data_IF_606800170494
#
_entry.id   IF_606800170494
#
_cell.length_a   1.000
_cell.length_b   1.000
_cell.length_c   1.000
_cell.angle_alpha   90.00
_cell.angle_beta   90.00
_cell.angle_gamma   90.00
#
_symmetry.space_group_name_H-M   'P 1'
#
loop_
_entity.id
_entity.type
_entity.pdbx_description
1 polymer ?
#
# COMPACT_ATOMS: atom_id res chain seq x y z
N UNK A 1 -30.47 7.89 -14.43
CA UNK A 1 -28.85 8.03 -15.04
C UNK A 1 -27.67 8.43 -13.60
N UNK A 2 -26.67 7.18 -13.43
CA UNK A 2 -25.74 7.77 -12.66
C UNK A 2 -25.02 8.82 -13.13
N UNK A 3 -24.69 9.72 -12.25
CA UNK A 3 -24.16 11.26 -13.03
C UNK A 3 -22.43 10.87 -12.86
N UNK A 4 -22.28 10.92 -14.75
CA UNK A 4 -21.01 9.96 -14.96
C UNK A 4 -19.86 11.40 -14.59
N UNK A 5 -19.15 11.40 -13.30
CA UNK A 5 -17.93 11.49 -12.94
C UNK A 5 -16.70 12.19 -13.93
N UNK A 6 -16.14 12.70 -14.02
CA UNK A 6 -15.02 13.24 -14.78
C UNK A 6 -13.74 13.14 -14.19
N UNK A 7 -13.20 11.80 -14.88
CA UNK A 7 -11.66 11.50 -14.23
C UNK A 7 -10.52 12.46 -13.82
N UNK A 8 -9.74 12.83 -12.77
CA UNK A 8 -8.99 13.45 -13.41
C UNK A 8 -7.52 12.84 -12.78
N UNK A 9 -5.79 13.36 -12.84
CA UNK A 9 -4.83 12.62 -12.01
C UNK A 9 -4.82 13.54 -10.47
N UNK A 10 -3.98 12.49 -9.54
CA UNK A 10 -3.55 13.12 -8.77
C UNK A 10 -2.12 12.37 -8.67
N UNK A 11 -1.27 13.23 -7.79
CA UNK A 11 0.11 12.36 -7.75
C UNK A 11 0.32 12.86 -6.56
N UNK A 12 1.15 12.01 -5.53
CA UNK A 12 1.72 11.72 -4.55
C UNK A 12 3.44 11.38 -4.27
N UNK A 13 4.23 12.07 -4.03
CA UNK A 13 5.76 11.08 -3.51
C UNK A 13 5.87 11.27 -2.41
N UNK A 14 6.69 10.38 -1.55
CA UNK A 14 7.44 10.12 -0.45
C UNK A 14 8.77 10.84 -0.74
N UNK A 15 9.13 11.12 0.42
CA UNK A 15 11.00 11.75 0.49
C UNK A 15 11.06 11.20 2.09
N UNK A 16 12.58 10.69 1.70
CA UNK A 16 13.19 10.76 2.58
C UNK A 16 14.20 11.70 3.26
N UNK A 17 14.39 11.67 4.96
CA UNK A 17 14.83 12.39 5.54
C UNK A 17 16.45 12.91 4.32
N UNK A 18 16.65 14.23 4.47
CA UNK A 18 18.22 13.98 4.09
C UNK A 18 19.28 13.77 4.94
N UNK A 19 20.00 13.10 4.41
CA UNK A 19 20.97 12.26 5.22
C UNK A 19 21.91 13.80 6.26
N UNK A 20 21.45 14.20 7.23
CA UNK A 20 22.36 15.23 8.56
C UNK A 20 23.66 14.47 8.42
N UNK A 21 24.42 14.87 7.49
CA UNK A 21 25.88 14.53 8.15
C UNK A 21 26.69 14.56 9.25
N UNK A 22 26.54 13.70 10.18
CA UNK A 22 27.81 13.99 10.85
C UNK A 22 26.51 13.92 12.14
N UNK A 23 26.18 13.22 13.23
CA UNK A 23 26.46 12.75 14.84
C UNK A 23 26.08 11.06 14.71
N UNK A 24 27.58 10.55 15.05
CA UNK A 24 27.71 8.98 15.25
C UNK A 24 27.17 8.76 16.85
N UNK A 25 25.88 8.68 16.85
CA UNK A 25 25.29 8.83 18.48
C UNK A 25 25.19 6.77 18.41
N UNK A 26 25.92 6.82 20.05
CA UNK A 26 26.52 5.60 20.17
C UNK A 26 25.17 5.01 20.48
N UNK A 27 25.18 3.79 20.89
CA UNK A 27 24.15 2.60 21.27
C UNK A 27 24.02 2.81 22.65
N UNK A 28 22.66 3.50 23.05
CA UNK A 28 21.93 2.45 24.48
C UNK A 28 20.48 3.08 24.18
N UNK A 29 19.51 2.38 23.97
CA UNK A 29 18.78 1.05 25.01
C UNK A 29 18.17 -0.44 24.32
N UNK A 30 18.41 -1.35 25.07
CA UNK A 30 17.66 -2.06 25.17
C UNK A 30 15.81 -2.03 25.86
N UNK A 31 15.05 -2.50 25.12
CA UNK A 31 14.18 -2.80 25.29
C UNK A 31 13.73 -4.37 24.63
N UNK A 32 12.98 -4.98 25.43
CA UNK A 32 12.38 -6.50 25.66
C UNK A 32 13.23 -7.63 24.40
N UNK A 33 13.28 -8.72 24.47
CA UNK A 33 13.34 -9.69 22.99
C UNK A 33 12.04 -10.02 23.60
N UNK A 34 11.08 -9.70 22.63
CA UNK A 34 9.50 -10.48 22.36
C UNK A 34 10.62 -11.43 21.12
N UNK A 35 10.26 -12.41 21.36
CA UNK A 35 10.73 -13.93 20.76
C UNK A 35 10.03 -13.72 19.05
N UNK A 36 10.93 -13.49 18.35
CA UNK A 36 10.71 -13.41 16.41
C UNK A 36 9.82 -14.88 17.07
N UNK A 37 8.46 -14.45 16.60
CA UNK A 37 7.46 -15.50 15.94
C UNK A 37 8.07 -16.43 14.75
N UNK A 38 8.09 -17.81 15.30
CA UNK A 38 8.19 -17.94 13.83
C UNK A 38 7.59 -17.87 12.75
N UNK A 39 8.59 -17.96 11.45
CA UNK A 39 8.00 -17.47 9.83
C UNK A 39 6.31 -17.20 9.74
N UNK A 40 5.75 -15.91 10.54
CA UNK A 40 4.37 -16.06 10.34
C UNK A 40 3.52 -16.58 8.81
N UNK A 41 2.85 -17.58 9.47
CA UNK A 41 1.69 -18.53 8.22
C UNK A 41 1.14 -17.78 8.19
N UNK A 42 1.21 -16.87 7.25
CA UNK A 42 0.29 -16.04 6.05
C UNK A 42 -1.22 -16.73 5.96
N UNK A 43 -2.18 -16.74 6.73
CA UNK A 43 -3.47 -16.98 6.23
C UNK A 43 -3.72 -16.77 5.11
N UNK A 44 -4.56 -17.16 3.98
CA UNK A 44 -5.16 -16.89 2.52
C UNK A 44 -5.53 -15.85 2.72
N UNK A 45 -5.51 -15.14 1.92
CA UNK A 45 -6.67 -14.49 1.44
C UNK A 45 -7.22 -14.31 0.41
N UNK A 46 -7.63 -13.32 0.14
CA UNK A 46 -8.98 -13.52 -1.48
C UNK A 46 -8.29 -13.61 -2.43
N UNK A 47 -6.91 -13.17 -2.46
CA UNK A 47 -6.08 -13.58 -4.01
C UNK A 47 -4.42 -14.02 -3.61
N UNK A 48 -4.85 -14.36 -2.45
CA UNK A 48 -2.70 -14.65 -2.09
C UNK A 48 -2.76 -15.69 -0.82
N UNK A 49 -2.03 -16.53 -0.59
CA UNK A 49 -1.35 -17.25 -0.06
C UNK A 49 0.36 -17.22 -0.04
N UNK A 50 0.89 -17.94 1.30
CA UNK A 50 1.77 -17.92 1.96
C UNK A 50 2.41 -19.80 1.25
N UNK A 51 3.12 -19.44 0.23
CA UNK A 51 3.77 -20.88 0.00
C UNK A 51 4.93 -21.44 0.43
N UNK A 52 5.00 -22.40 1.60
CA UNK A 52 6.03 -22.91 2.31
C UNK A 52 6.50 -23.93 1.70
N UNK A 53 7.97 -24.75 2.15
CA UNK A 53 8.58 -26.08 1.50
C UNK A 53 9.70 -25.50 2.64
N UNK A 54 10.19 -27.23 2.71
CA UNK A 54 11.37 -26.97 3.43
C UNK A 54 12.57 -27.06 2.64
N UNK A 55 13.43 -26.51 3.70
CA UNK A 55 14.97 -26.57 2.96
C UNK A 55 15.84 -27.89 2.34
N UNK A 56 16.06 -27.83 1.60
CA UNK A 56 17.26 -28.89 0.86
C UNK A 56 18.53 -28.50 0.92
N UNK A 57 19.28 -29.04 1.57
CA UNK A 57 20.81 -29.10 2.12
C UNK A 57 21.75 -28.87 0.76
N UNK A 58 22.45 -28.15 0.55
CA UNK A 58 23.15 -27.89 -0.49
C UNK A 58 22.49 -27.07 -1.77
N UNK A 59 21.32 -27.02 -1.44
CA UNK A 59 20.75 -25.53 -2.51
C UNK A 59 21.00 -24.22 -2.40
N UNK A 60 21.40 -23.73 -3.69
CA UNK A 60 21.34 -22.16 -3.60
C UNK A 60 20.18 -21.38 -3.66
N UNK A 61 19.64 -22.09 -4.08
CA UNK A 61 17.94 -21.58 -4.77
C UNK A 61 16.68 -22.24 -4.56
N UNK A 62 15.87 -22.02 -4.91
CA UNK A 62 14.52 -22.30 -5.77
C UNK A 62 14.17 -22.00 -6.59
N UNK A 63 13.32 -22.95 -7.80
CA UNK A 63 12.36 -22.41 -8.99
C UNK A 63 11.13 -22.71 -7.89
N UNK A 64 9.87 -22.03 -8.29
CA UNK A 64 8.89 -21.84 -8.45
C UNK A 64 7.98 -22.47 -9.68
N UNK A 65 6.84 -23.41 -9.25
CA UNK A 65 5.92 -23.54 -10.03
C UNK A 65 4.56 -23.58 -9.54
N UNK A 66 3.33 -22.88 -9.78
CA UNK A 66 2.33 -23.11 -9.21
C UNK A 66 1.16 -23.12 -10.42
N UNK A 67 -0.03 -24.05 -10.26
CA UNK A 67 -1.03 -23.81 -11.67
C UNK A 67 -1.96 -23.87 -10.35
N UNK A 68 -3.43 -23.74 -11.14
CA UNK A 68 -5.27 -24.81 -11.11
C UNK A 68 -4.95 -26.07 -11.14
N UNK A 69 -4.01 -26.83 -11.82
CA UNK A 69 -3.93 -28.22 -12.41
C UNK A 69 -3.18 -28.79 -11.61
N UNK A 70 -3.38 -30.15 -10.75
CA UNK A 70 -2.55 -30.78 -10.44
C UNK A 70 -1.50 -31.35 -10.86
N UNK A 71 -1.52 -31.77 -11.85
CA UNK A 71 -1.40 -32.26 -13.17
C UNK A 71 0.30 -30.83 -13.81
N UNK A 72 0.36 -29.96 -13.35
CA UNK A 72 0.65 -28.56 -13.54
C UNK A 72 0.76 -28.28 -15.20
N UNK A 73 -0.26 -28.83 -15.65
CA UNK A 73 -0.98 -28.79 -17.02
C UNK A 73 -0.76 -26.90 -17.78
N UNK A 74 -1.04 -26.58 -17.17
CA UNK A 74 -1.22 -24.73 -17.08
C UNK A 74 -0.69 -24.00 -16.05
N UNK A 75 -0.27 -23.18 -15.82
CA UNK A 75 0.61 -22.33 -14.91
C UNK A 75 -0.23 -21.25 -14.50
N UNK A 76 -0.29 -20.36 -13.25
CA UNK A 76 -0.71 -18.93 -12.90
C UNK A 76 0.64 -17.69 -13.55
N UNK A 77 0.07 -17.35 -14.58
CA UNK A 77 1.18 -15.98 -14.91
C UNK A 77 2.22 -15.79 -14.37
N UNK A 78 3.41 -16.03 -14.52
CA UNK A 78 4.61 -15.55 -13.66
C UNK A 78 5.05 -16.79 -12.94
N UNK A 79 4.18 -17.25 -12.99
CA UNK A 79 4.91 -18.44 -11.94
C UNK A 79 5.03 -20.09 -12.51
N UNK A 80 5.48 -19.89 -13.62
CA UNK A 80 5.91 -21.27 -14.55
C UNK A 80 7.92 -20.63 -14.45
N UNK A 81 8.20 -22.15 -13.63
CA UNK A 81 9.97 -22.06 -13.54
C UNK A 81 10.49 -20.43 -12.58
N UNK A 82 9.19 -20.30 -11.83
CA UNK A 82 10.04 -18.93 -11.92
C UNK A 82 11.19 -18.80 -10.48
N UNK A 83 12.43 -18.30 -10.32
CA UNK A 83 13.45 -18.31 -9.38
C UNK A 83 13.10 -17.39 -8.56
N UNK A 84 12.87 -18.03 -7.33
CA UNK A 84 12.51 -17.47 -5.66
C UNK A 84 14.12 -16.96 -5.34
N UNK A 85 15.17 -17.36 -5.73
CA UNK A 85 16.37 -17.33 -4.37
C UNK A 85 16.43 -18.40 -3.78
N UNK A 86 17.32 -18.05 -2.48
CA UNK A 86 17.51 -19.12 -1.28
C UNK A 86 16.82 -18.93 -0.42
N UNK A 87 15.46 -18.76 -0.52
CA UNK A 87 14.00 -18.90 0.75
C UNK A 87 13.34 -20.22 0.21
N UNK A 88 12.59 -20.13 1.79
CA UNK A 88 11.66 -21.87 2.25
C UNK A 88 10.48 -21.07 1.56
N UNK A 89 9.52 -19.30 1.34
CA UNK A 89 8.73 -19.80 1.51
C UNK A 89 8.84 -18.10 0.53
N UNK A 90 7.35 -18.43 0.25
CA UNK A 90 6.57 -17.02 -0.69
C UNK A 90 5.40 -16.83 -1.04
N UNK A 91 5.18 -15.21 -0.93
CA UNK A 91 3.65 -15.01 -1.20
C UNK A 91 3.04 -15.15 -2.42
N UNK A 92 2.38 -16.05 -2.59
CA UNK A 92 1.81 -16.02 -4.10
C UNK A 92 0.68 -15.08 -4.59
N UNK A 93 0.53 -13.99 -5.34
CA UNK A 93 -0.55 -13.16 -5.30
C UNK A 93 -0.98 -13.01 -6.93
N UNK A 94 -1.84 -12.02 -6.77
CA UNK A 94 -3.06 -12.22 -8.08
C UNK A 94 -3.58 -13.31 -8.37
N UNK A 95 -4.15 -13.99 -7.43
CA UNK A 95 -4.87 -15.16 -7.87
C UNK A 95 -6.56 -15.06 -7.89
N UNK A 96 -7.57 -15.57 -8.09
CA UNK A 96 -8.38 -15.88 -7.78
C UNK A 96 -9.38 -16.15 -6.54
N UNK A 97 -10.59 -15.71 -6.46
CA UNK A 97 -10.73 -16.02 -4.76
C UNK A 97 -11.69 -17.16 -4.51
N UNK A 98 -11.43 -17.86 -3.80
CA UNK A 98 -12.03 -19.06 -3.46
C UNK A 98 -11.46 -20.43 -4.01
N UNK A 99 -10.39 -20.26 -5.00
CA UNK A 99 -9.69 -21.30 -5.84
C UNK A 99 -8.52 -22.07 -5.45
N UNK A 100 -8.77 -23.38 -5.49
CA UNK A 100 -7.49 -24.37 -5.15
C UNK A 100 -6.63 -24.20 -6.22
N UNK A 101 -5.38 -23.88 -5.67
CA UNK A 101 -3.89 -23.41 -6.29
C UNK A 101 -2.84 -24.75 -5.99
N UNK A 102 -2.47 -25.64 -6.88
CA UNK A 102 -1.05 -26.57 -6.56
C UNK A 102 0.02 -25.62 -6.43
N UNK A 103 1.06 -25.73 -6.11
CA UNK A 103 2.42 -25.03 -6.27
C UNK A 103 3.41 -26.71 -5.55
N UNK A 104 4.41 -26.77 -6.59
CA UNK A 104 5.73 -27.43 -6.20
C UNK A 104 7.05 -26.70 -6.43
N UNK A 105 8.00 -27.18 -5.94
CA UNK A 105 9.77 -26.28 -6.13
C UNK A 105 10.68 -26.91 -6.45
N UNK A 106 11.65 -26.67 -7.12
CA UNK A 106 12.49 -27.47 -7.38
C UNK A 106 13.84 -26.68 -6.92
N UNK A 107 14.67 -27.45 -6.03
CA UNK A 107 16.10 -27.10 -5.43
C UNK A 107 17.07 -26.79 -6.45
N UNK A 108 17.79 -25.96 -6.55
CA UNK A 108 18.99 -25.61 -7.39
C UNK A 108 20.43 -25.25 -6.97
N UNK A 109 21.70 -25.66 -7.26
CA UNK A 109 22.86 -25.24 -7.19
C UNK A 109 23.56 -25.02 -8.15
N UNK A 110 24.80 -24.91 -8.48
CA UNK A 110 26.31 -25.02 -9.34
C UNK A 110 25.96 -26.37 -10.42
N UNK A 111 25.91 -27.14 -9.49
CA UNK A 111 25.78 -28.66 -10.62
C UNK A 111 24.21 -28.89 -11.10
N UNK A 112 23.43 -28.11 -10.70
CA UNK A 112 22.15 -27.99 -12.14
C UNK A 112 20.40 -27.51 -11.08
N UNK A 113 19.75 -28.02 -11.59
CA UNK A 113 18.24 -28.61 -10.68
C UNK A 113 17.80 -29.53 -10.45
N UNK A 114 17.56 -29.47 -9.17
CA UNK A 114 16.51 -31.08 -9.03
C UNK A 114 15.78 -31.21 -9.68
N UNK A 115 14.94 -32.10 -9.08
CA UNK A 115 13.32 -33.09 -9.59
C UNK A 115 12.50 -32.01 -8.57
N UNK A 116 11.01 -32.30 -9.16
CA UNK A 116 10.32 -31.42 -8.22
C UNK A 116 9.96 -32.00 -7.50
N UNK A 117 8.79 -31.08 -6.61
CA UNK A 117 8.69 -31.48 -4.92
C UNK A 117 7.13 -32.08 -5.32
N UNK A 118 6.87 -33.12 -4.27
CA UNK A 118 5.13 -33.28 -4.31
C UNK A 118 4.45 -32.20 -4.52
N UNK A 119 3.71 -31.94 -5.10
CA UNK A 119 2.32 -31.09 -5.58
C UNK A 119 2.09 -30.60 -4.02
N UNK A 120 1.87 -29.16 -3.45
CA UNK A 120 1.49 -28.79 -2.43
C UNK A 120 0.27 -28.27 -2.49
N UNK A 121 -0.69 -27.45 -1.42
CA UNK A 121 -1.92 -27.06 -2.15
C UNK A 121 -2.34 -26.03 -1.37
N UNK A 122 -2.77 -25.19 -1.85
CA UNK A 122 -3.38 -23.67 -0.51
C UNK A 122 -4.65 -23.82 -2.08
N UNK A 123 -5.68 -22.64 -1.04
CA UNK A 123 -7.28 -22.42 -0.88
C UNK A 123 -7.06 -21.15 -0.81
N UNK A 124 -6.99 -19.92 -1.76
CA UNK A 124 -7.87 -18.35 -1.25
C UNK A 124 -8.95 -18.47 -0.48
N UNK A 125 -9.51 -17.72 0.44
CA UNK A 125 -10.74 -17.64 0.95
C UNK A 125 -11.65 -17.04 -0.05
N UNK A 126 -13.28 -17.47 0.29
CA UNK A 126 -14.12 -17.56 -0.51
C UNK A 126 -15.18 -16.00 -0.05
N UNK A 127 -14.44 -15.21 0.80
CA UNK A 127 -15.31 -14.14 1.35
C UNK A 127 -15.31 -13.20 0.44
N UNK A 128 -16.11 -12.10 0.65
CA UNK A 128 -16.13 -10.94 -0.62
C UNK A 128 -15.60 -9.65 0.72
N UNK A 129 -14.60 -8.73 -0.09
CA UNK A 129 -14.08 -7.75 0.35
C UNK A 129 -12.75 -7.14 -0.95
N UNK A 130 -12.43 -6.40 -0.14
CA UNK A 130 -11.08 -6.01 -0.98
C UNK A 130 -10.43 -6.74 -1.42
N UNK A 131 -9.89 -6.63 -3.22
CA UNK A 131 -9.30 -7.07 -4.14
C UNK A 131 -8.36 -5.98 -4.54
N UNK A 132 -6.80 -6.40 -4.43
CA UNK A 132 -6.23 -5.45 -5.06
C UNK A 132 -4.86 -6.53 -6.24
N UNK A 133 -5.78 -6.36 -7.48
CA UNK A 133 -4.99 -6.87 -8.43
C UNK A 133 -3.89 -5.60 -8.80
N UNK A 134 -2.44 -6.78 -9.09
CA UNK A 134 -1.27 -5.78 -9.47
C UNK A 134 -1.07 -6.56 -10.58
N UNK A 135 -0.27 -5.53 -11.28
CA UNK A 135 0.04 -5.58 -12.65
C UNK A 135 1.91 -4.52 -12.57
N UNK A 136 2.97 -5.89 -12.81
CA UNK A 136 4.03 -5.49 -13.05
C UNK A 136 4.44 -5.07 -14.23
N UNK A 137 5.24 -3.74 -14.01
CA UNK A 137 6.04 -3.42 -15.28
C UNK A 137 7.18 -4.01 -15.67
N UNK A 138 7.54 -4.15 -16.90
CA UNK A 138 8.70 -4.42 -17.23
C UNK A 138 10.27 -3.87 -16.29
N UNK A 139 9.96 -3.04 -16.01
CA UNK A 139 11.02 -2.35 -14.54
C UNK A 139 10.96 -3.41 -13.61
N UNK A 140 9.96 -4.08 -13.37
CA UNK A 140 10.01 -5.08 -12.33
C UNK A 140 10.45 -6.21 -12.81
N UNK A 141 9.83 -7.11 -13.83
CA UNK A 141 9.67 -8.20 -14.42
C UNK A 141 11.44 -8.41 -14.97
N UNK A 142 12.08 -7.46 -15.07
CA UNK A 142 13.20 -7.87 -15.94
C UNK A 142 14.22 -7.56 -14.87
N UNK A 143 13.89 -7.10 -14.08
CA UNK A 143 14.72 -6.69 -13.14
C UNK A 143 15.43 -8.00 -12.04
N UNK A 144 16.97 -7.59 -11.69
CA UNK A 144 17.53 -9.16 -11.39
C UNK A 144 17.10 -9.41 -10.07
N UNK A 145 15.86 -8.61 -9.43
CA UNK A 145 15.66 -8.84 -7.82
C UNK A 145 14.48 -8.82 -8.04
N UNK A 146 13.57 -9.18 -9.28
CA UNK A 146 11.97 -9.16 -9.74
C UNK A 146 11.48 -10.20 -8.25
N UNK A 147 11.85 -11.13 -8.23
CA UNK A 147 11.59 -12.09 -7.07
C UNK A 147 10.91 -11.15 -5.61
N UNK A 148 11.84 -10.55 -5.45
CA UNK A 148 12.35 -9.63 -3.93
C UNK A 148 10.84 -9.05 -4.40
N UNK A 149 10.92 -7.77 -5.02
CA UNK A 149 10.73 -6.91 -5.52
C UNK A 149 8.94 -7.41 -5.72
N UNK A 150 8.50 -8.17 -6.72
CA UNK A 150 7.08 -8.89 -6.21
C UNK A 150 6.69 -9.65 -4.87
N UNK A 151 7.75 -10.07 -4.42
CA UNK A 151 7.33 -10.55 -3.20
C UNK A 151 6.87 -9.45 -2.04
N UNK A 152 7.85 -8.37 -2.18
CA UNK A 152 7.40 -7.32 -1.15
C UNK A 152 5.73 -6.74 -1.92
N UNK A 153 5.53 -6.76 -3.28
CA UNK A 153 4.60 -6.05 -3.33
C UNK A 153 3.57 -6.98 -3.15
N UNK A 154 3.40 -8.18 -3.24
CA UNK A 154 1.93 -8.94 -2.57
C UNK A 154 1.91 -8.99 -1.49
N UNK A 155 3.55 -9.11 -0.46
CA UNK A 155 2.96 -8.72 0.90
C UNK A 155 2.20 -7.68 1.15
N UNK A 156 2.28 -6.15 0.68
CA UNK A 156 1.44 -5.34 0.70
C UNK A 156 0.12 -5.18 0.41
N UNK A 157 -0.05 -5.90 -0.75
CA UNK A 157 -1.45 -5.99 -0.95
C UNK A 157 -2.55 -6.80 0.10
N UNK A 158 -1.25 -8.15 0.62
CA UNK A 158 -2.39 -9.70 1.58
C UNK A 158 -2.43 -8.64 2.86
N UNK A 159 -1.42 -7.51 3.56
CA UNK A 159 -1.66 -6.66 4.65
C UNK A 159 -3.33 -5.91 4.25
N UNK A 160 -3.77 -5.05 3.70
CA UNK A 160 -4.93 -4.81 3.08
C UNK A 160 -5.92 -5.34 2.80
N UNK A 161 -5.79 -6.86 2.32
CA UNK A 161 -6.91 -7.44 1.44
C UNK A 161 -7.33 -7.96 2.86
N UNK A 162 -6.34 -8.41 3.78
CA UNK A 162 -7.03 -9.12 4.88
C UNK A 162 -7.26 -7.86 6.38
N UNK A 163 -7.10 -6.68 5.76
CA UNK A 163 -8.00 -5.80 6.54
C UNK A 163 -8.96 -5.07 6.33
N UNK A 164 -9.25 -5.19 5.00
CA UNK A 164 -10.55 -3.96 4.84
C UNK A 164 -11.58 -4.95 4.02
N UNK A 165 -13.04 -4.76 4.17
CA UNK A 165 -14.61 -5.64 4.07
C UNK A 165 -14.94 -5.47 2.57
N UNK A 166 -14.94 -3.73 2.08
CA UNK A 166 -15.48 -3.71 0.98
C UNK A 166 -15.31 -4.31 -0.77
N UNK A 167 -16.13 -5.04 -1.13
CA UNK A 167 -15.80 -5.63 -1.83
C UNK A 167 -15.74 -4.85 -3.34
N UNK A 168 -14.63 -4.40 -3.34
CA UNK A 168 -13.96 -3.42 -4.89
C UNK A 168 -12.80 -4.35 -5.43
N UNK A 169 -13.06 -4.11 -6.43
CA UNK A 169 -11.47 -4.43 -7.03
C UNK A 169 -10.60 -3.28 -7.25
N UNK A 170 -9.28 -2.91 -6.74
CA UNK A 170 -8.40 -2.24 -7.41
C UNK A 170 -7.28 -2.70 -8.20
N UNK A 171 -7.33 -2.21 -9.43
CA UNK A 171 -5.63 -2.21 -10.62
C UNK A 171 -4.84 -1.27 -10.07
N UNK A 172 -3.98 -1.95 -10.26
CA UNK A 172 -2.65 -0.97 -9.46
C UNK A 172 -1.48 -1.38 -10.33
N UNK A 173 -0.98 -0.46 -11.27
CA UNK A 173 0.77 -1.01 -12.07
C UNK A 173 1.24 -0.91 -11.02
N UNK A 174 2.72 -1.91 -10.60
CA UNK A 174 4.03 -1.37 -10.27
C UNK A 174 5.03 -1.47 -10.70
N UNK A 175 5.85 -0.26 -10.57
CA UNK A 175 7.37 0.32 -11.19
C UNK A 175 7.96 0.27 -10.18
N UNK A 176 9.25 -0.22 -11.04
CA UNK A 176 10.66 0.11 -9.76
C UNK A 176 11.60 0.63 -10.66
N UNK A 177 11.60 2.02 -11.03
CA UNK A 177 12.31 2.93 -12.01
C UNK A 177 12.71 4.06 -11.54
N UNK A 178 13.75 4.90 -12.18
CA UNK A 178 14.21 5.88 -11.80
C UNK A 178 13.78 7.47 -12.42
N UNK A 179 12.40 6.78 -12.90
CA UNK A 179 11.76 7.63 -13.74
C UNK A 179 10.05 7.54 -13.47
N UNK A 180 9.73 8.98 -13.76
CA UNK A 180 7.96 9.13 -13.47
C UNK A 180 7.18 7.81 -14.89
N UNK A 181 5.85 7.72 -14.71
CA UNK A 181 4.99 6.96 -16.25
C UNK A 181 5.48 7.85 -16.97
N UNK A 182 5.34 8.86 -17.50
CA UNK A 182 5.80 9.73 -18.30
C UNK A 182 7.33 9.67 -19.06
N UNK A 183 8.06 9.43 -18.22
CA UNK A 183 9.40 8.91 -18.17
C UNK A 183 10.27 10.40 -17.81
N UNK A 184 10.04 11.05 -17.32
CA UNK A 184 10.54 12.72 -16.65
C UNK A 184 11.65 11.77 -15.31
N UNK A 185 12.76 12.12 -14.76
CA UNK A 185 12.99 12.23 -13.74
C UNK A 185 12.48 12.23 -12.60
N UNK A 186 12.76 11.60 -11.54
CA UNK A 186 12.24 11.93 -9.64
C UNK A 186 12.77 13.29 -9.71
N UNK A 187 12.31 13.93 -8.75
CA UNK A 187 12.77 15.22 -7.98
C UNK A 187 13.80 14.50 -6.98
N UNK A 188 15.01 15.21 -6.84
CA UNK A 188 15.72 14.80 -5.66
C UNK A 188 14.89 14.90 -4.36
N UNK A 189 15.78 13.84 -3.74
CA UNK A 189 14.71 13.23 -2.50
C UNK A 189 13.56 12.58 -2.48
N UNK A 190 12.61 12.17 -3.58
CA UNK A 190 11.56 11.15 -3.49
C UNK A 190 12.03 9.76 -3.63
N UNK A 191 11.72 8.89 -2.99
CA UNK A 191 11.70 7.59 -2.65
C UNK A 191 10.88 6.58 -3.49
N UNK A 192 9.52 7.31 -3.73
CA UNK A 192 8.43 6.27 -4.28
C UNK A 192 7.54 7.58 -4.46
N UNK A 193 6.65 7.47 -5.88
CA UNK A 193 5.33 7.93 -5.90
C UNK A 193 4.62 7.17 -6.69
N UNK A 194 2.90 7.59 -6.48
CA UNK A 194 1.72 7.60 -6.80
C UNK A 194 1.46 8.12 -7.71
N UNK A 195 0.96 7.94 -8.50
CA UNK A 195 -0.35 8.23 -9.92
C UNK A 195 -1.39 7.74 -9.70
N UNK A 196 -2.20 8.62 -9.70
CA UNK A 196 -4.26 7.73 -8.97
C UNK A 196 -5.03 8.69 -9.71
N UNK A 197 -6.04 7.70 -10.28
CA UNK A 197 -7.37 8.77 -10.65
C UNK A 197 -8.62 9.25 -9.67
N UNK A 198 -8.34 10.11 -9.79
CA UNK A 198 -9.47 11.18 -8.80
C UNK A 198 -10.55 11.70 -9.09
N UNK A 199 -11.97 12.01 -8.65
CA UNK A 199 -13.20 12.27 -8.87
C UNK A 199 -13.78 13.21 -8.39
N UNK A 200 -14.38 14.42 -8.84
CA UNK A 200 -15.12 15.23 -7.63
C UNK A 200 -16.58 14.95 -7.43
N UNK A 201 -16.44 14.15 -6.23
CA UNK A 201 -18.04 14.12 -6.22
C UNK A 201 -18.80 15.44 -5.26
N UNK A 202 -19.86 15.93 -5.87
CA UNK A 202 -20.71 16.96 -4.80
C UNK A 202 -20.92 16.37 -3.25
N UNK A 203 -20.83 17.81 -2.82
CA UNK A 203 -20.63 17.69 -0.89
C UNK A 203 -21.52 16.05 -0.54
N UNK A 204 -23.35 16.67 -0.95
CA UNK A 204 -23.94 16.12 -0.56
C UNK A 204 -24.12 14.83 -1.00
N UNK A 205 -23.87 14.13 -2.36
CA UNK A 205 -23.56 13.12 -2.96
C UNK A 205 -22.76 12.39 -1.57
N UNK A 206 -21.47 12.61 -1.82
CA UNK A 206 -20.41 11.91 -0.97
C UNK A 206 -20.94 11.89 0.33
N UNK A 207 -21.23 12.85 1.12
CA UNK A 207 -21.84 12.62 2.65
C UNK A 207 -23.21 11.74 2.79
N UNK A 208 -23.67 11.86 1.90
CA UNK A 208 -24.68 10.62 2.25
C UNK A 208 -24.84 9.23 1.84
N UNK A 209 -23.44 9.02 0.95
CA UNK A 209 -23.02 7.69 0.66
C UNK A 209 -22.07 7.44 1.52
N UNK A 210 -21.45 8.14 2.47
CA UNK A 210 -20.67 8.13 3.29
C UNK A 210 -21.41 7.12 4.98
N UNK A 211 -22.56 7.83 4.96
CA UNK A 211 -23.29 7.91 5.78
C UNK A 211 -24.18 6.36 5.80
N UNK A 212 -24.59 6.25 4.71
CA UNK A 212 -24.80 5.23 4.32
C UNK A 212 -24.18 3.37 4.41
N UNK A 213 -22.81 3.71 3.82
CA UNK A 213 -21.54 3.19 3.65
C UNK A 213 -21.68 1.96 5.45
N UNK A 214 -22.00 2.86 6.58
CA UNK A 214 -21.14 2.85 7.41
C UNK A 214 -21.26 1.01 7.94
N UNK A 215 -20.07 0.64 8.09
CA UNK A 215 -20.11 -0.84 8.53
C UNK A 215 -19.45 -1.14 9.62
N UNK A 216 -18.92 -0.32 10.41
CA UNK A 216 -17.12 -0.49 11.22
C UNK A 216 -17.34 0.08 12.36
N UNK A 217 -17.02 0.07 13.62
CA UNK A 217 -17.04 1.21 15.11
C UNK A 217 -16.78 2.49 14.45
N UNK A 218 -15.26 2.29 13.68
CA UNK A 218 -14.68 3.44 13.22
C UNK A 218 -15.80 4.33 12.59
N UNK A 219 -16.54 3.57 11.43
CA UNK A 219 -17.58 4.15 11.02
C UNK A 219 -18.64 5.40 11.57
N UNK A 220 -19.30 4.49 12.62
CA UNK A 220 -20.00 4.80 13.22
C UNK A 220 -19.77 5.84 14.29
N UNK A 221 -18.43 5.96 14.84
CA UNK A 221 -17.78 7.19 15.90
C UNK A 221 -17.56 7.80 14.50
N UNK A 222 -16.76 8.11 13.25
CA UNK A 222 -16.75 8.95 12.29
C UNK A 222 -18.01 10.12 11.85
N UNK A 223 -18.62 9.15 11.38
CA UNK A 223 -20.33 9.72 11.16
C UNK A 223 -21.19 10.85 12.15
N UNK A 224 -20.67 10.37 12.69
CA UNK A 224 -21.20 10.84 14.25
C UNK A 224 -20.24 12.79 14.03
N UNK A 225 -19.29 12.94 13.62
CA UNK A 225 -18.52 13.78 13.84
C UNK A 225 -18.90 14.36 12.33
N UNK A 226 -19.35 13.83 10.81
CA UNK A 226 -19.29 14.70 10.46
C UNK A 226 -20.43 16.24 9.98
N UNK A 227 -19.98 17.67 9.66
CA UNK A 227 -20.55 18.89 9.87
C UNK A 227 -21.70 18.84 8.96
N UNK A 228 -22.81 19.63 9.19
CA UNK A 228 -24.01 19.41 8.79
C UNK A 228 -24.18 20.37 7.68
N UNK A 229 -23.33 21.20 8.01
CA UNK A 229 -22.93 21.99 6.14
C UNK A 229 -21.81 21.60 5.73
N UNK A 230 -21.91 21.87 4.35
CA UNK A 230 -20.99 21.67 3.53
C UNK A 230 -19.47 22.96 3.91
N UNK A 231 -18.48 21.82 3.93
CA UNK A 231 -17.05 22.74 3.77
C UNK A 231 -16.40 22.97 2.07
N UNK A 232 -17.32 22.47 1.09
CA UNK A 232 -16.16 22.52 0.10
C UNK A 232 -17.65 22.66 -1.24
N UNK A 233 -17.20 22.11 -2.74
CA UNK A 233 -17.95 22.20 -3.42
C UNK A 233 -18.39 20.71 -3.54
N UNK A 234 -17.21 20.04 -3.79
CA UNK A 234 -16.97 18.52 -3.75
C UNK A 234 -15.92 18.40 -2.65
N UNK A 235 -15.93 16.96 -2.41
CA UNK A 235 -15.13 15.90 -1.75
C UNK A 235 -14.33 15.21 -3.09
N UNK A 236 -13.01 15.40 -3.37
CA UNK A 236 -11.88 14.89 -4.00
C UNK A 236 -11.79 13.21 -3.62
N UNK A 237 -12.48 12.14 -4.38
CA UNK A 237 -12.32 10.46 -3.87
C UNK A 237 -11.21 10.51 -5.11
N UNK A 238 -10.40 9.30 -4.24
CA UNK A 238 -9.77 8.67 -5.10
C UNK A 238 -10.89 7.33 -6.11
N UNK A 239 -10.07 7.23 -7.26
CA UNK A 239 -11.24 6.11 -8.10
C UNK A 239 -11.93 4.91 -6.91
N UNK A 240 -10.99 4.35 -6.17
CA UNK A 240 -10.78 3.19 -5.33
C UNK A 240 -11.71 3.85 -4.42
N UNK A 241 -11.93 4.52 -3.78
CA UNK A 241 -12.30 5.46 -2.59
C UNK A 241 -14.10 5.59 -2.77
N UNK A 242 -14.06 6.42 -3.97
CA UNK A 242 -15.66 6.41 -4.71
C UNK A 242 -16.12 5.03 -4.73
N UNK A 243 -15.61 3.99 -5.22
CA UNK A 243 -16.46 3.14 -5.52
C UNK A 243 -16.95 2.09 -4.17
N UNK A 244 -15.99 2.17 -2.78
CA UNK A 244 -16.71 1.97 -2.11
C UNK A 244 -17.67 2.14 -0.85
N UNK A 245 -18.15 3.58 -1.31
CA UNK A 245 -19.18 4.33 -0.92
C UNK A 245 -20.60 4.21 -2.16
N UNK A 246 -20.03 3.16 -3.27
CA UNK A 246 -20.82 3.09 -4.06
C UNK A 246 -21.12 4.01 -5.22
N UNK A 247 -20.16 4.70 -5.53
CA UNK A 247 -20.11 6.10 -6.54
C UNK A 247 -19.44 5.61 -7.73
N UNK A 248 -20.03 5.77 -8.88
CA UNK A 248 -19.43 5.17 -10.56
C UNK A 248 -17.98 5.91 -10.69
N UNK A 249 -16.85 6.00 -9.85
CA UNK A 249 -15.70 5.93 -9.88
C UNK A 249 -14.48 5.03 -10.71
N UNK A 250 -14.67 4.60 -11.64
CA UNK A 250 -14.06 3.73 -12.30
C UNK A 250 -12.43 3.87 -12.43
N UNK A 251 -11.73 3.11 -12.41
CA UNK A 251 -10.36 3.27 -13.29
C UNK A 251 -10.19 3.84 -14.80
N UNK A 252 -9.11 4.60 -14.84
CA UNK A 252 -8.97 5.54 -15.64
C UNK A 252 -7.42 5.92 -16.37
N UNK A 253 -6.77 5.26 -15.54
CA UNK A 253 -5.09 5.64 -15.97
C UNK A 253 -5.04 4.64 -16.67
N UNK A 254 -3.86 5.15 -17.50
CA UNK A 254 -2.82 4.55 -18.43
C UNK A 254 -1.73 3.93 -18.04
N UNK A 255 -0.51 3.47 -18.32
CA UNK A 255 0.56 2.94 -17.95
C UNK A 255 1.82 4.08 -17.99
N UNK A 256 1.36 5.64 -18.67
CA UNK A 256 2.05 6.46 -19.06
C UNK A 256 1.71 7.47 -17.93
N UNK A 257 1.13 6.92 -17.20
CA UNK A 257 0.74 8.03 -15.95
C UNK A 257 -0.98 9.50 -16.27
N UNK A 258 -1.37 9.13 -18.19
CA UNK A 258 -2.31 9.62 -18.19
C UNK A 258 -3.99 9.11 -18.34
N UNK A 259 -4.76 10.25 -17.98
CA UNK A 259 -6.18 9.98 -17.53
C UNK A 259 -7.43 10.09 -19.02
N UNK A 260 -8.11 9.20 -18.93
CA UNK A 260 -8.58 9.09 -20.03
C UNK A 260 -9.44 7.65 -19.55
N UNK A 261 -10.85 7.61 -20.81
CA UNK A 261 -11.84 6.12 -20.35
C UNK A 261 -10.92 5.23 -21.38
N UNK A 262 -11.42 4.16 -20.44
CA UNK A 262 -10.97 2.97 -20.45
C UNK A 262 -9.18 2.85 -20.11
N UNK A 263 -8.88 3.45 -19.49
CA UNK A 263 -7.41 3.68 -18.79
C UNK A 263 -7.56 2.53 -17.43
N UNK A 264 -6.77 1.01 -18.03
CA UNK A 264 -6.79 -0.01 -17.18
C UNK A 264 -6.87 -0.09 -15.49
N UNK A 265 -5.96 1.36 -15.37
CA UNK A 265 -5.45 1.32 -13.55
C UNK A 265 -6.38 2.36 -12.87
N UNK A 266 -6.23 2.28 -11.63
CA UNK A 266 -7.03 3.17 -10.30
C UNK A 266 -5.71 4.10 -10.41
N UNK A 267 -4.54 2.93 -10.35
CA UNK A 267 -3.12 3.66 -10.20
C UNK A 267 -1.86 3.61 -10.65
N UNK A 268 -1.13 3.86 -10.44
CA UNK A 268 0.70 3.45 -10.58
C UNK A 268 1.29 3.59 -9.32
N UNK A 269 2.07 2.34 -8.74
CA UNK A 269 2.61 2.76 -7.88
C UNK A 269 4.08 2.58 -8.25
N UNK A 270 5.11 3.53 -8.15
CA UNK A 270 6.24 3.58 -8.57
C UNK A 270 7.24 3.56 -7.36
N UNK A 271 7.97 2.65 -6.71
CA UNK A 271 9.46 2.82 -6.11
C UNK A 271 10.37 3.43 -7.31
N UNK A 272 10.92 4.36 -6.62
CA UNK A 272 12.69 4.86 -7.52
C UNK A 272 13.22 3.78 -6.91
N UNK A 273 14.26 3.41 -7.95
CA UNK A 273 15.20 2.91 -8.04
C UNK A 273 16.70 2.98 -7.80
N UNK A 274 17.26 4.63 -7.58
CA UNK A 274 18.07 5.15 -7.55
C UNK A 274 18.75 5.21 -5.87
N UNK A 275 17.41 5.09 -4.54
CA UNK A 275 17.99 5.03 -3.13
C UNK A 275 18.07 3.57 -2.83
N UNK A 276 18.66 3.35 -1.70
CA UNK A 276 19.15 2.17 -1.29
C UNK A 276 17.64 1.48 -0.58
N UNK A 277 16.79 0.65 -1.18
CA UNK A 277 16.34 -0.08 -0.89
C UNK A 277 16.62 -1.59 -0.43
N UNK A 278 15.71 -1.90 0.79
CA UNK A 278 15.99 -3.59 1.07
C UNK A 278 14.69 -4.28 0.97
N UNK A 279 14.20 -5.36 -0.17
CA UNK A 279 12.95 -5.69 -0.18
C UNK A 279 12.74 -6.97 1.05
N UNK A 280 13.65 -7.07 1.93
CA UNK A 280 12.96 -7.74 3.22
C UNK A 280 14.14 -7.61 4.34
N UNK A 281 12.98 -7.45 5.53
CA UNK A 281 12.74 -7.30 6.76
C UNK A 281 13.86 -7.82 7.49
N UNK A 282 14.57 -7.19 9.00
CA UNK A 282 14.37 -5.74 9.30
C UNK A 282 15.49 -5.44 8.33
N UNK A 283 15.08 -3.93 7.73
CA UNK A 283 16.00 -3.31 7.06
C UNK A 283 17.36 -2.81 7.75
N UNK A 284 18.60 -2.86 7.17
CA UNK A 284 19.96 -2.37 7.85
C UNK A 284 19.62 -0.94 8.10
N UNK A 285 20.40 0.07 8.24
CA UNK A 285 20.70 1.15 9.15
C UNK A 285 20.58 2.21 7.92
N UNK A 286 21.09 1.65 6.83
CA UNK A 286 21.60 2.46 5.36
C UNK A 286 20.44 2.38 4.03
N UNK A 287 20.02 1.23 4.31
CA UNK A 287 18.47 0.80 3.23
C UNK A 287 16.94 1.91 4.08
N UNK A 288 16.11 2.11 3.32
CA UNK A 288 14.35 1.98 3.23
C UNK A 288 14.14 0.63 3.06
N UNK A 289 13.24 0.63 3.78
CA UNK A 289 12.59 -0.25 3.70
C UNK A 289 11.35 -0.35 2.34
N UNK A 290 11.23 -1.04 1.45
CA UNK A 290 10.56 -1.18 0.53
C UNK A 290 9.00 -1.39 0.72
N UNK A 291 8.80 -2.57 1.61
CA UNK A 291 7.50 -2.55 2.18
C UNK A 291 6.41 -0.93 2.51
N UNK A 292 7.19 -0.97 3.52
CA UNK A 292 6.55 0.24 4.26
C UNK A 292 6.23 1.38 3.24
N UNK A 293 7.25 2.01 1.77
CA UNK A 293 7.10 2.89 0.61
C UNK A 293 5.83 2.17 -0.22
N UNK A 294 6.10 0.66 -0.43
CA UNK A 294 4.84 0.13 -1.40
C UNK A 294 3.73 0.69 -0.60
N UNK A 295 3.64 -0.03 0.56
CA UNK A 295 2.02 0.53 1.32
C UNK A 295 1.89 1.96 1.43
N UNK A 296 2.60 2.81 1.58
CA UNK A 296 2.70 4.25 1.77
C UNK A 296 1.97 5.05 0.26
N UNK A 297 2.77 4.27 -1.02
CA UNK A 297 1.70 4.76 -2.11
C UNK A 297 0.55 4.11 -2.67
N UNK A 298 0.26 2.93 -2.08
CA UNK A 298 -1.14 2.44 -1.99
C UNK A 298 -1.98 2.84 -1.23
N UNK A 299 -1.94 3.67 -0.03
CA UNK A 299 -2.71 4.57 0.71
C UNK A 299 -3.11 5.51 0.04
N UNK A 300 -2.30 5.97 -0.61
CA UNK A 300 -2.33 7.29 -1.72
C UNK A 300 -3.55 7.23 -2.86
N UNK A 301 -3.57 6.17 -3.58
CA UNK A 301 -4.25 5.08 -4.69
C UNK A 301 -5.65 4.79 -3.86
N UNK A 302 -5.71 3.94 -2.52
CA UNK A 302 -6.72 3.55 -1.72
C UNK A 302 -7.70 5.29 -1.23
N UNK A 303 -7.19 6.14 -1.23
CA UNK A 303 -7.88 7.34 -0.64
C UNK A 303 -6.92 7.97 0.12
N UNK A 304 -6.11 7.67 0.97
CA UNK A 304 -5.31 8.51 1.96
C UNK A 304 -4.86 9.49 1.49
N UNK A 305 -4.85 10.67 2.18
CA UNK A 305 -3.95 12.15 1.56
C UNK A 305 -5.07 13.06 1.76
N UNK A 306 -4.21 14.38 2.24
CA UNK A 306 -5.22 15.47 2.81
C UNK A 306 -4.76 16.61 1.39
N UNK A 307 -5.56 17.21 1.02
CA UNK A 307 -5.66 18.60 -0.67
C UNK A 307 -5.38 19.71 -0.13
N UNK A 308 -5.02 19.98 1.13
CA UNK A 308 -5.44 21.24 1.69
C UNK A 308 -4.30 22.09 1.54
N UNK A 309 -3.91 23.33 0.93
CA UNK A 309 -5.52 24.57 1.16
C UNK A 309 -6.40 23.93 -0.10
N UNK A 310 -5.86 23.85 -1.35
CA UNK A 310 -6.52 23.76 -2.53
C UNK A 310 -8.07 23.43 -2.71
N UNK A 311 -9.00 24.46 -2.57
CA UNK A 311 -10.59 24.57 -3.13
C UNK A 311 -10.94 23.33 -2.71
N UNK A 312 -11.35 22.10 -3.01
CA UNK A 312 -12.43 21.09 -2.61
C UNK A 312 -11.46 20.17 -1.95
N UNK A 313 -12.48 19.68 -0.71
CA UNK A 313 -11.55 18.68 0.32
C UNK A 313 -11.09 17.15 -0.07
N UNK A 314 -9.95 16.76 0.25
CA UNK A 314 -10.00 15.05 0.37
C UNK A 314 -10.88 14.26 1.45
N UNK A 315 -11.51 13.09 1.35
CA UNK A 315 -11.95 12.40 2.37
C UNK A 315 -11.79 12.61 3.89
N UNK A 316 -10.06 12.08 4.00
CA UNK A 316 -8.97 13.00 5.09
C UNK A 316 -9.11 14.10 5.59
N UNK A 317 -9.47 15.23 4.82
CA UNK A 317 -9.65 16.63 5.55
C UNK A 317 -10.99 16.47 6.11
N UNK A 318 -11.78 16.20 6.19
CA UNK A 318 -13.12 15.89 6.94
C UNK A 318 -13.03 15.27 8.52
N UNK A 319 -11.36 14.82 8.61
CA UNK A 319 -11.67 14.12 10.14
C UNK A 319 -9.91 15.48 10.49
N UNK A 320 -9.62 16.32 10.23
CA UNK A 320 -8.74 16.79 10.69
C UNK A 320 -8.97 17.84 11.67
N UNK A 321 -8.72 18.43 12.61
CA UNK A 321 -8.93 18.66 14.26
C UNK A 321 -7.71 19.71 14.45
N UNK A 322 -7.75 20.88 15.56
CA UNK A 322 -7.44 21.43 15.96
C UNK A 322 -7.41 21.14 17.95
N UNK A 323 -8.59 20.82 17.76
CA UNK A 323 -8.93 20.78 19.44
C UNK A 323 -10.62 19.98 19.06
N UNK A 324 -10.34 19.58 20.80
CA UNK A 324 -12.24 19.21 20.86
C UNK A 324 -12.76 20.23 20.61
N UNK A 325 -14.36 19.44 19.50
CA UNK A 325 -15.02 20.74 18.75
C UNK A 325 -14.81 21.31 17.55
N UNK A 326 -13.29 21.35 17.77
CA UNK A 326 -12.83 22.55 16.33
C UNK A 326 -12.22 21.77 15.71
N UNK A 327 -12.59 21.82 14.36
CA UNK A 327 -12.25 21.59 13.33
C UNK A 327 -11.05 22.24 12.47
N UNK A 328 -10.04 22.04 11.79
CA UNK A 328 -9.37 22.89 11.05
C UNK A 328 -8.92 22.42 9.21
N UNK A 329 -9.85 23.32 9.05
CA UNK A 329 -9.80 22.40 7.63
C UNK A 329 -8.38 23.66 6.75
N UNK A 330 -7.69 24.45 7.22
CA UNK A 330 -6.51 25.37 6.42
C UNK A 330 -5.31 24.54 6.50
N UNK A 331 -4.75 25.28 5.94
CA UNK A 331 -2.97 24.69 5.59
C UNK A 331 -1.94 25.29 6.85
N UNK A 332 -2.67 25.64 7.95
CA UNK A 332 -1.53 26.57 8.80
C UNK A 332 -2.76 26.03 10.64
N UNK A 333 -1.62 26.47 11.49
CA UNK A 333 -2.18 26.27 12.80
C UNK A 333 -2.51 24.75 13.08
N UNK A 334 -2.68 23.97 14.49
CA UNK A 334 -2.67 23.04 14.82
C UNK A 334 -3.40 22.10 13.69
N UNK A 335 -2.67 20.52 13.38
CA UNK A 335 -4.00 19.92 13.01
C UNK A 335 -3.54 18.73 12.92
N UNK A 336 -4.39 17.75 13.23
CA UNK A 336 -4.24 15.72 13.61
C UNK A 336 -5.65 15.79 13.36
N UNK A 337 -5.55 14.20 13.00
CA UNK A 337 -6.23 13.21 12.64
C UNK A 337 -6.80 12.64 13.93
N UNK A 338 -8.53 12.60 13.64
CA UNK A 338 -9.25 12.11 14.59
C UNK A 338 -10.66 12.26 13.91
N UNK A 339 -11.42 10.78 14.44
CA UNK A 339 -12.69 10.16 14.34
C UNK A 339 -13.69 10.49 14.90
N UNK A 340 -13.14 11.08 16.17
CA UNK A 340 -14.50 11.47 17.03
C UNK A 340 -14.47 13.19 17.58
N UNK A 341 -14.40 13.86 16.90
CA UNK A 341 -14.90 15.09 17.10
C UNK A 341 -13.90 15.86 17.88
N UNK A 342 -12.16 15.52 17.54
CA UNK A 342 -11.02 15.91 17.84
C UNK A 342 -10.81 15.61 19.73
N UNK A 343 -11.23 14.67 19.87
CA UNK A 343 -11.01 14.27 21.59
C UNK A 343 -10.19 13.72 21.49
N UNK A 344 -9.69 12.61 20.63
CA UNK A 344 -8.71 11.79 20.22
C UNK A 344 -7.55 12.38 19.35
N UNK A 345 -6.11 12.50 19.83
CA UNK A 345 -5.50 13.02 18.44
C UNK A 345 -4.84 11.46 18.50
N UNK A 346 -5.14 11.06 17.12
CA UNK A 346 -4.49 10.09 16.63
C UNK A 346 -3.08 10.08 15.97
N UNK A 347 -2.90 10.85 15.38
CA UNK A 347 -1.71 11.25 14.74
C UNK A 347 -1.78 12.94 14.18
N UNK A 348 -0.32 13.45 14.35
CA UNK A 348 -0.42 15.16 13.62
C UNK A 348 -0.52 15.30 11.96
N UNK A 349 -0.69 16.15 11.65
CA UNK A 349 -0.40 16.43 9.75
C UNK A 349 1.00 16.84 10.08
N UNK A 350 1.90 16.78 9.17
CA UNK A 350 2.45 17.22 8.38
C UNK A 350 2.14 18.62 7.66
N UNK A 351 2.77 20.13 7.96
CA UNK A 351 2.61 21.01 7.38
C UNK A 351 3.55 22.05 6.86
N UNK A 352 4.60 21.12 6.72
CA UNK A 352 5.71 21.61 6.04
C UNK A 352 6.35 21.18 5.12
N UNK A 353 6.07 22.13 3.86
CA UNK A 353 6.12 21.97 3.08
C UNK A 353 7.94 20.94 2.01
N UNK A 354 8.90 21.04 2.92
CA UNK A 354 9.57 20.43 2.89
C UNK A 354 9.74 19.05 2.63
N UNK A 355 8.75 18.57 3.71
CA UNK A 355 8.08 16.94 3.47
C UNK A 355 7.20 17.03 2.62
N UNK A 356 6.53 15.47 3.23
CA UNK A 356 5.25 15.40 2.52
C UNK A 356 4.30 15.69 3.33
N UNK A 357 3.23 16.61 2.68
CA UNK A 357 2.50 18.07 3.27
C UNK A 357 0.97 17.20 3.09
N UNK A 358 0.39 17.02 4.51
CA UNK A 358 -0.63 16.31 4.66
C UNK A 358 -0.67 14.71 5.46
N UNK A 359 0.66 14.55 5.14
CA UNK A 359 0.89 13.09 5.91
C UNK A 359 1.68 12.94 7.30
N UNK A 360 1.44 11.93 7.78
CA UNK A 360 1.44 12.49 9.64
C UNK A 360 3.17 12.71 9.76
N UNK A 361 2.70 13.91 10.65
CA UNK A 361 3.47 14.43 11.35
C UNK A 361 4.90 13.64 12.14
N UNK A 362 6.47 13.54 10.99
CA UNK A 362 7.35 13.07 11.52
C UNK A 362 7.96 13.49 12.37
N UNK A 363 8.73 12.95 13.60
CA UNK A 363 9.97 12.95 14.47
C UNK A 363 11.37 12.76 13.61
N UNK A 364 12.08 13.55 14.14
CA UNK A 364 13.41 13.66 13.41
C UNK A 364 14.37 12.25 13.56
N UNK A 365 14.37 11.36 12.50
CA UNK A 365 15.34 10.14 12.57
C UNK A 365 16.23 9.72 14.19
N UNK A 366 16.18 8.69 14.51
CA UNK A 366 15.23 7.23 14.63
C UNK A 366 14.02 8.12 14.63
N UNK A 367 12.82 7.54 13.99
CA UNK A 367 11.60 7.76 14.82
C UNK A 367 10.92 6.90 16.14
N UNK A 368 10.84 7.54 16.82
CA UNK A 368 10.20 6.66 18.31
C UNK A 368 9.02 5.85 17.50
N UNK A 369 8.04 6.16 16.90
CA UNK A 369 7.15 5.68 16.36
C UNK A 369 6.47 5.81 14.40
N UNK A 370 7.59 4.63 14.00
CA UNK A 370 7.00 4.75 12.93
C UNK A 370 6.38 4.31 12.32
N UNK A 371 5.52 5.03 11.09
CA UNK A 371 3.93 5.10 11.04
C UNK A 371 4.20 4.88 8.93
N UNK A 372 3.60 3.78 8.69
CA UNK A 372 3.74 3.87 6.84
C UNK A 372 3.44 5.31 6.21
N UNK A 373 2.50 6.39 6.60
CA UNK A 373 2.45 7.34 6.16
C UNK A 373 3.04 8.94 6.75
N UNK A 374 4.04 8.39 7.51
CA UNK A 374 4.97 10.03 8.38
C UNK A 374 5.26 10.48 7.16
N UNK A 375 5.56 11.54 6.85
CA UNK A 375 5.58 12.38 5.78
C UNK A 375 7.34 12.55 5.71
N UNK A 376 8.27 11.93 6.44
CA UNK A 376 9.42 11.46 6.11
C UNK A 376 9.87 10.30 6.42
N UNK A 377 10.78 9.43 5.98
CA UNK A 377 11.17 8.28 6.24
C UNK A 377 12.45 7.79 6.43
N UNK A 378 12.51 7.40 7.54
CA UNK A 378 13.86 7.00 7.91
C UNK A 378 14.65 5.55 7.28
N UNK A 379 15.74 5.83 6.98
CA UNK A 379 16.57 4.05 6.77
C UNK A 379 16.62 3.40 8.15
N UNK A 380 17.00 2.24 7.98
CA UNK A 380 16.84 1.29 9.29
C UNK A 380 15.29 1.22 9.69
N UNK A 381 14.56 2.03 9.51
CA UNK A 381 13.22 1.94 10.58
C UNK A 381 11.99 0.95 9.49
N UNK A 382 10.99 0.20 9.94
CA UNK A 382 9.86 -0.24 9.25
C UNK A 382 8.56 -0.22 9.48
N UNK A 383 8.02 -0.61 9.43
CA UNK A 383 6.56 -0.38 9.51
C UNK A 383 5.38 -0.96 8.63
N UNK A 384 4.09 -1.46 9.37
CA UNK A 384 2.91 -1.53 8.61
C UNK A 384 1.58 -1.09 8.99
N UNK A 385 0.72 -1.23 8.19
CA UNK A 385 -0.63 -0.98 8.06
C UNK A 385 -1.44 -2.11 9.27
N UNK A 386 -1.84 -1.74 10.05
CA UNK A 386 -2.66 -2.26 11.12
C UNK A 386 -3.58 -2.09 11.13
N UNK A 387 -4.95 -2.84 11.99
CA UNK A 387 -5.96 -2.34 12.08
C UNK A 387 -6.70 -1.15 12.79
N UNK A 388 -4.96 -1.28 13.88
CA UNK A 388 -4.90 0.30 14.73
C UNK A 388 -3.97 1.20 14.64
N UNK A 389 -3.47 1.25 13.53
CA UNK A 389 -2.24 2.12 12.63
C UNK A 389 -3.21 2.86 12.21
N UNK A 390 -3.00 4.37 12.31
CA UNK A 390 -3.40 5.83 11.59
C UNK A 390 -3.95 5.46 10.53
N UNK A 391 -3.05 4.90 9.49
CA UNK A 391 -3.78 4.55 8.26
C UNK A 391 -4.55 3.29 8.27
N UNK A 392 -4.65 2.44 8.57
CA UNK A 392 -5.56 1.32 9.13
C UNK A 392 -6.89 1.92 10.12
N UNK A 393 -7.09 2.82 10.63
CA UNK A 393 -7.92 3.87 11.15
C UNK A 393 -8.76 4.40 10.07
N UNK A 394 -7.38 5.49 9.17
CA UNK A 394 -8.23 6.31 8.06
C UNK A 394 -9.10 5.68 7.03
N UNK A 395 -8.21 4.68 6.80
CA UNK A 395 -8.82 3.69 5.36
C UNK A 395 -10.25 2.99 5.54
N UNK A 396 -10.51 2.39 7.09
CA UNK A 396 -11.48 2.11 7.47
C UNK A 396 -12.57 2.67 7.09
N UNK A 397 -12.55 4.36 7.18
CA UNK A 397 -13.82 4.92 7.67
C UNK A 397 -13.76 6.06 5.97
#
# INVERSE_FOLDING_TARGET
MSAVYKARVGEHSTRGEPNLSGVEVGAIYSQGLEEVPPVATMAPTRSSFMATWDRVSGATGYRLDVSTSSSFSSYVSGYQDLNVGNVTGRIIGGLSSGTTYYYRVRAYNALGTGGDSNAMTATTTITSGLVINPTFDSSILNNPNSAAIQSAINQAIAIYQSLFGDPITVFILFRYSNTKPDGHPFPSGVLSLSDFVIYPIQWDTYINALRADAKTANDTTANATLPPNALSTNIIVSSANGRTIGQDTPPAMFANGTVGNGGPYDGIVTLNSSPPFQFTRPPSASNFDALRSIEHEMDEVLGLGSYLPSGDLRPQDLFSWSGPGTRNVTSTGSRYFSINSGNTNIVGFNQNSNYDFGDWLSASCPQANPYVQNASVCAGQFSDVTATSPEGINLDI
#
